data_IF_834454302126
#
_entry.id   IF_834454302126
#
_cell.length_a   1.000
_cell.length_b   1.000
_cell.length_c   1.000
_cell.angle_alpha   90.00
_cell.angle_beta   90.00
_cell.angle_gamma   90.00
#
_symmetry.space_group_name_H-M   'P 1'
#
loop_
_entity.id
_entity.type
_entity.pdbx_description
1 polymer ?
#
# COMPACT_ATOMS: atom_id res chain seq x y z
N UNK A 1 45.40 -13.50 61.79
CA UNK A 1 45.18 -13.42 60.50
C UNK A 1 44.98 -14.61 59.18
N UNK A 2 44.39 -14.79 58.30
CA UNK A 2 42.86 -13.99 57.77
C UNK A 2 42.28 -15.06 57.13
N UNK A 3 40.93 -14.36 56.69
CA UNK A 3 40.15 -13.91 55.63
C UNK A 3 39.58 -15.47 54.59
N UNK A 4 38.55 -15.89 54.68
CA UNK A 4 37.93 -15.68 53.04
C UNK A 4 36.51 -15.69 53.42
N UNK A 5 35.67 -14.87 53.49
CA UNK A 5 34.13 -14.87 52.88
C UNK A 5 34.19 -15.46 51.67
N UNK A 6 33.86 -16.27 51.25
CA UNK A 6 33.45 -16.42 49.68
C UNK A 6 32.27 -15.94 49.42
N UNK A 7 32.50 -14.52 49.13
CA UNK A 7 30.65 -13.96 48.37
C UNK A 7 30.35 -14.65 47.14
N UNK A 8 29.80 -15.48 46.68
CA UNK A 8 28.95 -16.26 45.25
C UNK A 8 27.95 -14.96 44.66
N UNK A 9 28.46 -14.30 43.87
CA UNK A 9 27.60 -13.41 43.04
C UNK A 9 26.88 -14.33 42.26
N UNK A 10 25.74 -14.04 42.50
CA UNK A 10 24.67 -14.66 41.43
C UNK A 10 24.28 -13.77 40.36
N UNK A 11 25.14 -14.24 39.01
CA UNK A 11 24.85 -13.46 37.93
C UNK A 11 23.26 -13.84 37.16
N UNK A 12 22.27 -13.07 37.82
CA UNK A 12 21.42 -13.32 36.80
C UNK A 12 21.72 -13.22 35.24
N UNK A 13 21.84 -13.97 34.47
CA UNK A 13 21.53 -13.52 32.85
C UNK A 13 20.53 -13.80 32.75
N UNK A 14 19.88 -12.43 32.37
CA UNK A 14 18.94 -11.93 31.44
C UNK A 14 18.87 -12.50 30.23
N UNK A 15 18.53 -13.58 29.92
CA UNK A 15 18.17 -14.41 28.62
C UNK A 15 17.13 -13.59 28.05
N UNK A 16 17.59 -12.99 26.87
CA UNK A 16 16.63 -12.12 25.90
C UNK A 16 15.84 -12.81 25.31
N UNK A 17 14.48 -13.39 24.91
CA UNK A 17 13.79 -14.17 24.25
C UNK A 17 14.33 -14.06 23.27
N UNK A 18 14.74 -14.90 22.29
CA UNK A 18 14.90 -15.11 21.19
C UNK A 18 13.43 -15.93 20.16
N UNK A 19 12.81 -14.90 20.07
CA UNK A 19 11.52 -14.94 19.29
C UNK A 19 11.81 -16.49 18.06
N UNK A 20 11.55 -17.55 18.11
CA UNK A 20 11.68 -18.47 17.37
C UNK A 20 11.36 -17.93 15.73
N UNK A 21 12.72 -18.18 14.75
CA UNK A 21 12.08 -17.69 13.41
C UNK A 21 11.14 -18.54 12.87
N UNK A 22 10.55 -19.28 13.51
CA UNK A 22 8.81 -19.93 12.96
C UNK A 22 7.63 -19.36 13.56
N UNK A 23 7.50 -18.41 14.50
CA UNK A 23 6.35 -17.55 14.35
C UNK A 23 6.41 -16.14 13.55
N UNK A 24 8.01 -15.72 13.56
CA UNK A 24 7.89 -14.54 12.37
C UNK A 24 7.33 -15.34 11.04
N UNK A 25 8.04 -16.25 10.79
CA UNK A 25 7.33 -16.47 9.34
C UNK A 25 5.78 -16.61 9.23
N UNK A 26 5.97 -17.03 10.51
CA UNK A 26 3.82 -17.48 10.62
C UNK A 26 2.93 -16.52 10.42
N UNK A 27 4.15 -15.01 10.93
CA UNK A 27 3.28 -13.55 10.88
C UNK A 27 3.74 -12.96 9.43
N UNK A 28 4.18 -13.20 8.90
CA UNK A 28 4.38 -12.65 7.54
C UNK A 28 3.22 -13.40 6.73
N UNK A 29 3.02 -14.49 6.55
CA UNK A 29 2.30 -15.36 5.99
C UNK A 29 0.73 -15.26 6.24
N UNK A 30 0.47 -15.22 7.57
CA UNK A 30 -1.01 -14.28 8.04
C UNK A 30 -1.25 -12.57 7.42
N UNK A 31 -0.05 -12.16 7.81
CA UNK A 31 -0.09 -10.58 7.35
C UNK A 31 -0.36 -10.47 5.96
N UNK A 32 0.50 -10.99 5.00
CA UNK A 32 0.24 -10.99 3.11
C UNK A 32 -1.38 -11.31 3.30
N UNK A 33 -1.38 -12.63 3.70
CA UNK A 33 -2.90 -13.37 3.41
C UNK A 33 -3.56 -11.84 3.73
N UNK A 34 -3.98 -11.32 5.15
CA UNK A 34 -4.75 -10.30 6.17
C UNK A 34 -4.57 -9.05 5.10
N UNK A 35 -4.18 -8.84 4.11
CA UNK A 35 -3.52 -7.45 3.21
C UNK A 35 -4.26 -8.08 2.57
N UNK A 36 -3.82 -8.86 1.66
CA UNK A 36 -4.60 -9.32 0.08
C UNK A 36 -6.13 -8.92 0.42
N UNK A 37 -6.71 -10.29 1.01
CA UNK A 37 -8.25 -10.55 1.39
C UNK A 37 -9.10 -9.27 2.04
N UNK A 38 -8.60 -8.04 2.31
CA UNK A 38 -9.14 -7.06 3.27
C UNK A 38 -10.32 -7.03 2.69
N UNK A 39 -11.73 -7.13 3.19
CA UNK A 39 -12.60 -6.37 2.78
C UNK A 39 -12.64 -5.48 2.37
N UNK A 40 -13.35 -4.78 0.96
CA UNK A 40 -13.56 -3.19 0.83
C UNK A 40 -14.35 -2.80 1.92
N UNK A 41 -13.78 -1.06 1.90
CA UNK A 41 -14.58 -0.65 3.22
C UNK A 41 -14.82 0.97 2.15
N UNK A 42 -15.75 1.29 1.64
CA UNK A 42 -16.35 2.77 1.42
C UNK A 42 -15.67 3.69 2.79
N UNK A 43 -14.85 4.82 1.98
CA UNK A 43 -14.63 5.81 2.92
C UNK A 43 -13.32 5.46 3.55
N UNK A 44 -12.86 4.58 3.48
CA UNK A 44 -11.55 4.06 3.66
C UNK A 44 -10.32 4.97 3.07
N UNK A 45 -9.19 5.18 3.58
CA UNK A 45 -8.32 6.35 2.54
C UNK A 45 -6.88 6.54 3.59
N UNK A 46 -5.63 6.24 2.78
CA UNK A 46 -4.16 6.52 3.50
C UNK A 46 -3.55 7.93 2.15
N UNK A 47 -2.53 8.43 2.82
CA UNK A 47 -1.55 9.19 1.96
C UNK A 47 -0.32 8.87 2.28
N UNK A 48 0.28 9.35 1.35
CA UNK A 48 1.99 8.53 1.26
C UNK A 48 2.75 10.51 1.02
N UNK A 49 3.91 10.06 1.18
CA UNK A 49 4.73 11.28 0.65
C UNK A 49 6.12 10.58 0.54
N UNK A 50 6.81 10.98 -0.56
CA UNK A 50 8.15 10.29 -1.26
C UNK A 50 9.40 11.49 -0.50
N UNK A 51 10.34 11.02 0.13
CA UNK A 51 11.32 11.77 0.40
C UNK A 51 12.84 11.20 -0.11
N UNK A 52 13.54 11.78 -0.93
CA UNK A 52 14.78 11.38 -2.01
C UNK A 52 14.41 10.52 -3.16
N UNK A 53 15.38 10.41 -3.97
CA UNK A 53 15.52 9.79 -5.44
C UNK A 53 15.11 11.01 -6.39
N UNK A 54 14.00 10.02 -7.11
CA UNK A 54 14.08 11.13 -8.53
C UNK A 54 12.27 11.85 -8.14
N UNK A 55 11.44 10.90 -7.37
CA UNK A 55 10.12 11.07 -6.67
C UNK A 55 9.78 12.22 -5.70
N UNK A 56 10.75 12.29 -5.08
CA UNK A 56 11.16 13.32 -4.04
C UNK A 56 10.24 14.94 -4.17
N UNK A 57 9.46 14.94 -2.83
CA UNK A 57 8.49 15.67 -3.13
C UNK A 57 6.94 14.98 -3.19
N UNK A 58 6.71 14.01 -4.39
CA UNK A 58 5.75 13.80 -4.43
C UNK A 58 5.10 12.74 -3.60
N UNK A 59 3.34 12.99 -3.66
CA UNK A 59 2.70 12.34 -2.91
C UNK A 59 1.78 11.66 -3.57
N UNK A 60 1.30 10.72 -2.51
CA UNK A 60 -0.07 9.71 -2.73
C UNK A 60 -1.19 9.72 -2.11
N UNK A 61 -1.83 9.04 -2.58
CA UNK A 61 -3.19 9.00 -1.83
C UNK A 61 -4.28 8.30 -2.13
N UNK A 62 -4.46 6.92 -1.39
CA UNK A 62 -5.21 5.81 -1.82
C UNK A 62 -6.39 6.11 -1.07
N UNK A 63 -7.85 5.10 -1.87
CA UNK A 63 -8.66 5.53 -1.31
C UNK A 63 -10.20 4.45 -1.67
N UNK A 64 -10.92 4.24 -1.19
CA UNK A 64 -12.05 3.29 -1.42
C UNK A 64 -12.91 4.54 -1.66
N UNK A 65 -13.72 5.49 -2.66
CA UNK A 65 -14.53 6.61 -2.96
C UNK A 65 -15.92 5.90 -2.97
N UNK A 66 -16.32 4.94 -3.13
CA UNK A 66 -17.74 4.22 -3.36
C UNK A 66 -18.20 2.93 -3.93
N UNK A 67 -18.93 2.73 -4.46
CA UNK A 67 -19.48 1.58 -4.64
C UNK A 67 -20.79 1.65 -6.06
N UNK A 68 -20.18 0.22 -6.81
CA UNK A 68 -21.43 0.02 -7.93
C UNK A 68 -21.96 -1.07 -8.20
N UNK A 69 -22.97 -1.61 -8.11
CA UNK A 69 -23.85 -2.77 -8.77
C UNK A 69 -22.95 -3.14 -10.21
N UNK A 70 -22.10 -4.58 -10.34
CA UNK A 70 -22.15 -5.22 -11.42
C UNK A 70 -22.26 -6.87 -11.40
N UNK A 71 -23.62 -6.84 -12.39
CA UNK A 71 -23.92 -8.17 -12.29
C UNK A 71 -24.59 -8.44 -11.41
N UNK A 72 -25.03 -7.92 -10.16
CA UNK A 72 -25.63 -7.99 -8.33
C UNK A 72 -24.67 -8.37 -7.85
N UNK A 73 -23.60 -8.26 -7.83
CA UNK A 73 -22.37 -8.00 -6.92
C UNK A 73 -21.84 -6.55 -6.58
N UNK A 74 -21.14 -6.12 -5.11
CA UNK A 74 -20.90 -4.89 -5.56
C UNK A 74 -18.93 -4.65 -5.60
N UNK A 75 -19.31 -3.74 -6.41
CA UNK A 75 -17.49 -3.54 -6.84
C UNK A 75 -17.29 -2.02 -6.36
N UNK A 76 -16.19 -1.53 -6.01
CA UNK A 76 -15.75 -0.32 -5.68
C UNK A 76 -14.78 0.18 -6.39
N UNK A 77 -15.09 1.60 -6.09
CA UNK A 77 -14.39 3.09 -6.65
C UNK A 77 -12.85 2.93 -5.78
N UNK A 78 -11.72 2.36 -6.21
CA UNK A 78 -10.44 2.67 -5.79
C UNK A 78 -9.56 3.72 -6.53
N UNK A 79 -9.62 4.65 -5.39
CA UNK A 79 -9.19 5.67 -6.07
C UNK A 79 -7.60 5.91 -5.58
N UNK A 80 -6.47 6.14 -6.78
CA UNK A 80 -5.34 6.85 -6.51
C UNK A 80 -5.19 8.02 -7.11
N UNK A 81 -4.74 9.21 -6.18
CA UNK A 81 -4.30 10.38 -6.46
C UNK A 81 -3.24 10.19 -6.53
N UNK A 82 -2.28 10.87 -7.42
CA UNK A 82 -1.11 10.95 -7.42
C UNK A 82 -0.51 12.70 -7.49
N UNK A 83 0.68 13.42 -7.21
CA UNK A 83 1.23 14.17 -7.45
C UNK A 83 2.12 14.62 -7.43
N UNK A 84 2.78 15.44 -8.67
CA UNK A 84 4.37 15.28 -8.93
C UNK A 84 4.48 17.14 -8.39
N UNK A 85 5.26 17.29 -7.18
CA UNK A 85 5.25 18.91 -7.04
C UNK A 85 6.11 19.54 -8.09
N UNK A 86 7.18 18.85 -8.33
CA UNK A 86 7.81 19.59 -9.36
C UNK A 86 7.29 19.86 -10.66
N UNK A 87 6.03 19.78 -10.88
CA UNK A 87 5.24 19.88 -12.10
C UNK A 87 3.75 20.33 -11.76
N UNK A 88 3.61 21.08 -10.53
CA UNK A 88 2.53 22.67 -9.97
C UNK A 88 1.36 21.59 -10.61
N UNK A 89 0.45 21.91 -10.81
CA UNK A 89 -0.95 21.76 -10.64
C UNK A 89 -0.89 21.01 -12.12
N UNK A 90 -0.21 20.71 -13.06
CA UNK A 90 -0.22 19.84 -14.44
C UNK A 90 -0.14 18.23 -13.23
N UNK A 91 1.00 18.51 -12.38
CA UNK A 91 1.62 17.34 -11.79
C UNK A 91 0.26 16.45 -10.83
N UNK A 92 -0.65 16.68 -11.16
CA UNK A 92 -1.66 15.88 -10.10
C UNK A 92 -2.51 14.95 -11.33
N UNK A 93 -2.76 13.89 -11.27
CA UNK A 93 -3.10 12.77 -11.46
C UNK A 93 -3.83 11.91 -10.50
N UNK A 94 -5.27 11.37 -11.17
CA UNK A 94 -6.26 10.91 -10.36
C UNK A 94 -6.51 9.69 -11.16
N UNK A 95 -6.71 8.53 -11.18
CA UNK A 95 -7.44 7.28 -10.87
C UNK A 95 -8.05 6.72 -10.34
N UNK A 96 -9.58 6.15 -10.79
CA UNK A 96 -10.09 5.36 -10.14
C UNK A 96 -10.51 4.27 -11.04
N UNK A 97 -10.03 3.29 -10.22
CA UNK A 97 -10.43 1.68 -10.86
C UNK A 97 -11.76 1.07 -9.89
N UNK A 98 -12.90 0.72 -10.77
CA UNK A 98 -13.85 -0.24 -10.57
C UNK A 98 -13.85 -1.57 -10.37
N UNK A 99 -13.08 -2.20 -9.07
CA UNK A 99 -12.60 -3.95 -8.59
C UNK A 99 -13.64 -4.04 -7.37
N UNK A 100 -14.14 -5.49 -7.75
CA UNK A 100 -14.74 -6.44 -6.53
C UNK A 100 -13.58 -6.53 -5.22
N UNK A 101 -12.62 -6.62 -5.33
CA UNK A 101 -11.11 -6.77 -4.22
C UNK A 101 -10.42 -6.08 -4.57
N UNK A 102 -9.36 -5.94 -4.01
CA UNK A 102 -8.07 -5.59 -4.11
C UNK A 102 -6.85 -7.07 -4.83
N UNK A 103 -7.85 -8.22 -4.26
CA UNK A 103 -6.86 -9.28 -4.28
C UNK A 103 -7.52 -10.24 -6.08
N UNK A 104 -8.27 -9.06 -6.42
CA UNK A 104 -9.65 -9.50 -7.57
C UNK A 104 -8.94 -7.82 -8.39
N UNK A 105 -8.48 -7.62 -8.56
CA UNK A 105 -8.04 -5.86 -9.36
C UNK A 105 -8.04 -6.66 -11.24
N UNK A 106 -7.77 -8.14 -11.57
CA UNK A 106 -8.00 -8.43 -12.68
C UNK A 106 -9.54 -8.40 -13.50
N UNK A 107 -10.56 -7.97 -12.25
CA UNK A 107 -11.84 -8.41 -12.71
C UNK A 107 -12.35 -6.48 -12.88
N UNK A 108 -11.72 -5.83 -13.12
CA UNK A 108 -11.66 -4.71 -13.12
C UNK A 108 -12.71 -4.47 -14.36
N UNK A 109 -13.67 -3.51 -14.26
CA UNK A 109 -15.11 -2.83 -14.68
C UNK A 109 -15.25 -1.83 -15.50
N UNK A 110 -14.32 -1.06 -14.93
CA UNK A 110 -14.54 0.41 -14.93
C UNK A 110 -12.85 1.39 -15.32
N UNK A 111 -12.61 2.15 -15.48
CA UNK A 111 -11.44 2.70 -15.09
C UNK A 111 -11.95 4.84 -15.89
N UNK A 112 -11.39 5.48 -14.55
CA UNK A 112 -11.65 6.68 -14.85
C UNK A 112 -10.17 7.38 -14.66
N UNK A 113 -9.58 8.43 -15.56
CA UNK A 113 -8.49 9.15 -15.44
C UNK A 113 -9.05 10.61 -15.67
N UNK A 114 -8.17 11.24 -14.76
CA UNK A 114 -7.69 12.98 -14.43
C UNK A 114 -6.76 13.45 -14.72
N UNK A 115 -5.63 13.90 -15.58
CA UNK A 115 -4.60 14.77 -15.13
C UNK A 115 -4.59 16.09 -15.29
N UNK A 116 -4.20 16.57 -14.02
CA UNK A 116 -3.97 18.45 -14.28
C UNK A 116 -5.90 18.97 -14.23
N UNK A 117 -5.62 19.48 -15.13
CA UNK A 117 -7.21 20.51 -15.04
C UNK A 117 -7.81 19.67 -16.60
N UNK A 118 -7.41 18.89 -17.24
CA UNK A 118 -8.18 18.09 -18.20
C UNK A 118 -8.99 17.72 -17.41
N UNK A 119 -10.61 17.19 -17.90
CA UNK A 119 -11.66 16.52 -17.77
C UNK A 119 -11.51 14.98 -17.50
N UNK A 120 -12.32 14.18 -16.57
CA UNK A 120 -11.99 13.00 -15.90
C UNK A 120 -12.83 12.46 -17.11
N UNK A 121 -11.97 11.55 -17.64
CA UNK A 121 -11.84 11.01 -18.78
C UNK A 121 -12.86 9.01 -18.32
N UNK A 122 -13.41 8.89 -18.89
CA UNK A 122 -13.77 7.40 -18.58
C UNK A 122 -13.34 6.71 -19.84
N UNK A 123 -12.31 5.74 -19.30
CA UNK A 123 -12.50 4.62 -20.35
C UNK A 123 -13.75 4.10 -20.88
N UNK A 124 -13.53 3.42 -22.02
CA UNK A 124 -14.88 2.54 -22.86
C UNK A 124 -14.62 1.40 -22.36
N UNK A 125 -15.38 0.28 -22.04
CA UNK A 125 -15.17 -0.97 -20.93
C UNK A 125 -14.70 -2.26 -21.94
N UNK A 126 -14.97 -2.43 -22.97
CA UNK A 126 -13.85 -3.06 -23.82
C UNK A 126 -12.47 -2.79 -23.51
N UNK A 127 -12.04 -1.42 -23.54
CA UNK A 127 -10.46 -1.17 -23.62
C UNK A 127 -10.40 -1.48 -21.88
N UNK A 128 -10.81 -1.38 -21.12
CA UNK A 128 -11.03 -1.64 -19.72
C UNK A 128 -10.78 -3.01 -19.47
N UNK A 129 -11.84 -4.22 -20.23
CA UNK A 129 -11.49 -5.27 -20.12
C UNK A 129 -10.44 -6.12 -20.54
N UNK A 130 -9.92 -5.45 -21.95
CA UNK A 130 -8.55 -5.83 -22.51
C UNK A 130 -7.64 -5.57 -21.40
N UNK A 131 -7.55 -4.00 -20.90
CA UNK A 131 -6.12 -3.53 -20.12
C UNK A 131 -6.48 -4.27 -18.33
N UNK A 132 -7.92 -4.60 -18.26
CA UNK A 132 -7.73 -5.65 -16.88
C UNK A 132 -7.10 -6.78 -16.40
N UNK A 133 -7.54 -7.76 -17.95
CA UNK A 133 -6.49 -8.84 -17.89
C UNK A 133 -4.78 -8.79 -17.21
N UNK A 134 -4.42 -7.37 -18.12
CA UNK A 134 -2.67 -7.40 -18.64
C UNK A 134 -2.28 -6.46 -16.88
N UNK A 135 -3.12 -5.35 -16.46
CA UNK A 135 -2.80 -4.15 -15.39
C UNK A 135 -3.11 -5.03 -13.82
N UNK A 136 -4.40 -5.32 -14.21
CA UNK A 136 -4.73 -6.54 -12.71
C UNK A 136 -3.80 -7.69 -11.99
N UNK A 137 -3.43 -8.63 -13.42
CA UNK A 137 -2.26 -9.27 -13.27
C UNK A 137 -1.30 -9.11 -12.96
N UNK A 138 -0.62 -7.94 -13.50
CA UNK A 138 0.49 -7.29 -13.10
C UNK A 138 0.16 -6.07 -11.45
N UNK A 139 -0.67 -6.13 -11.10
CA UNK A 139 -0.85 -5.38 -9.66
C UNK A 139 -0.94 -6.57 -8.69
N UNK A 140 -1.88 -7.25 -8.48
CA UNK A 140 -2.43 -8.16 -7.45
C UNK A 140 -0.84 -9.75 -7.48
N UNK A 141 -0.85 -9.98 -8.75
CA UNK A 141 0.17 -11.00 -8.88
C UNK A 141 1.70 -10.49 -8.11
N UNK A 142 1.84 -9.38 -8.56
CA UNK A 142 3.42 -8.86 -8.25
C UNK A 142 2.70 -8.36 -6.61
N UNK A 143 1.85 -8.26 -5.91
CA UNK A 143 1.64 -8.11 -4.79
C UNK A 143 2.16 -9.02 -3.96
N UNK A 144 1.31 -10.56 -4.29
CA UNK A 144 1.34 -11.50 -3.01
C UNK A 144 2.46 -12.05 -3.48
N UNK A 145 3.18 -11.98 -4.87
CA UNK A 145 4.58 -12.44 -5.38
C UNK A 145 5.55 -11.84 -4.47
N UNK A 146 5.48 -10.56 -4.43
CA UNK A 146 6.49 -9.63 -3.82
C UNK A 146 6.61 -9.90 -1.79
N UNK A 147 5.41 -10.06 -1.57
CA UNK A 147 5.36 -10.44 -0.16
C UNK A 147 5.28 -11.83 0.14
N UNK A 148 5.75 -12.68 -0.72
CA UNK A 148 6.30 -13.87 -0.51
C UNK A 148 7.52 -14.34 -0.46
N UNK A 149 8.40 -13.29 -1.25
CA UNK A 149 9.42 -13.21 -1.74
C UNK A 149 10.22 -12.14 -0.82
N UNK A 150 9.80 -11.25 -0.01
CA UNK A 150 10.04 -10.87 0.86
C UNK A 150 10.62 -11.56 2.48
N UNK A 151 11.91 -11.21 2.91
CA UNK A 151 12.43 -11.83 3.69
C UNK A 151 12.19 -10.96 5.11
N UNK A 152 11.38 -11.60 6.35
CA UNK A 152 11.13 -10.92 7.53
C UNK A 152 12.52 -10.62 8.30
N UNK A 153 13.18 -9.05 8.77
CA UNK A 153 13.88 -8.79 8.80
C UNK A 153 13.27 -8.45 10.59
N UNK A 154 12.23 -8.22 10.68
CA UNK A 154 11.98 -8.22 12.23
C UNK A 154 10.40 -7.22 12.26
N UNK A 155 10.21 -7.73 13.77
CA UNK A 155 9.28 -6.50 14.42
C UNK A 155 9.73 -5.15 14.92
N UNK A 156 9.32 -4.43 14.82
CA UNK A 156 9.73 -2.97 15.15
C UNK A 156 8.86 -1.70 15.15
N UNK A 157 9.06 -1.25 16.31
CA UNK A 157 8.36 0.57 16.37
C UNK A 157 9.53 1.69 15.43
N UNK A 158 8.16 1.88 14.50
CA UNK A 158 8.25 2.81 13.47
C UNK A 158 7.51 4.26 13.81
N UNK A 159 8.01 5.30 13.81
CA UNK A 159 7.19 6.70 13.62
C UNK A 159 7.48 7.43 12.40
N UNK A 160 6.27 7.56 11.43
CA UNK A 160 6.27 8.88 10.67
C UNK A 160 5.26 9.68 11.03
N UNK A 161 4.82 10.88 9.93
CA UNK A 161 4.27 11.82 10.06
C UNK A 161 2.91 11.50 10.64
N UNK A 162 2.06 10.40 10.15
CA UNK A 162 1.13 9.73 10.67
C UNK A 162 1.24 8.92 12.32
N UNK A 163 2.05 9.28 12.95
CA UNK A 163 1.79 8.66 14.18
C UNK A 163 3.23 7.38 14.64
N UNK A 164 3.11 6.77 15.00
CA UNK A 164 3.96 5.61 15.66
C UNK A 164 2.91 4.46 15.90
N UNK A 165 3.85 3.14 14.84
CA UNK A 165 3.25 1.93 14.79
C UNK A 165 4.26 0.74 14.95
N UNK A 166 3.75 -0.17 15.45
CA UNK A 166 4.42 -1.36 15.74
C UNK A 166 4.60 -2.22 14.29
N UNK A 167 5.16 -2.36 13.39
CA UNK A 167 5.03 -2.95 11.67
C UNK A 167 6.15 -4.03 11.92
N UNK A 168 5.96 -4.82 11.01
CA UNK A 168 6.55 -5.85 10.40
C UNK A 168 7.13 -5.25 9.61
N UNK A 169 9.23 -5.31 9.35
CA UNK A 169 10.04 -4.77 8.53
C UNK A 169 10.51 -6.25 7.61
N UNK A 170 9.97 -6.08 6.33
CA UNK A 170 10.12 -6.74 5.36
C UNK A 170 11.30 -6.70 4.50
N UNK A 171 12.13 -7.16 3.75
CA UNK A 171 13.38 -6.82 2.93
C UNK A 171 13.46 -8.00 1.69
N UNK A 172 13.23 -7.15 0.49
CA UNK A 172 13.53 -7.65 -0.82
C UNK A 172 14.77 -7.66 -1.43
N UNK A 173 15.73 -8.77 -0.88
CA UNK A 173 17.23 -8.25 -1.32
C UNK A 173 17.56 -8.16 -2.77
N UNK A 174 16.56 -8.89 -3.55
CA UNK A 174 16.97 -8.70 -5.19
C UNK A 174 17.10 -6.93 -5.62
N UNK A 175 15.90 -6.78 -4.90
CA UNK A 175 15.12 -5.79 -5.56
C UNK A 175 16.37 -4.31 -4.65
N UNK A 176 16.77 -4.90 -3.63
CA UNK A 176 17.11 -3.91 -2.51
C UNK A 176 16.14 -2.67 -1.90
N UNK A 177 14.56 -3.11 -1.54
CA UNK A 177 13.54 -2.49 -1.36
C UNK A 177 13.20 -3.03 0.23
N UNK A 178 12.61 -2.61 0.88
CA UNK A 178 12.31 -2.87 2.36
C UNK A 178 11.10 -2.06 2.54
N UNK A 179 10.32 -2.82 3.45
CA UNK A 179 8.79 -2.37 3.49
C UNK A 179 8.16 -2.73 4.69
N UNK A 180 7.75 -1.63 5.93
CA UNK A 180 7.15 -1.61 6.71
C UNK A 180 6.02 -2.38 6.50
N UNK A 181 4.96 -3.18 7.18
CA UNK A 181 3.71 -3.21 7.41
C UNK A 181 3.24 -3.37 8.90
N UNK A 182 2.13 -2.47 8.84
CA UNK A 182 1.44 -2.84 10.18
C UNK A 182 -0.16 -2.97 9.64
N UNK A 183 -0.49 -4.42 10.53
CA UNK A 183 -1.70 -4.71 10.29
C UNK A 183 -3.00 -3.84 11.00
N UNK A 184 -2.78 -3.13 11.57
CA UNK A 184 -3.71 -2.14 11.68
C UNK A 184 -4.09 -1.19 11.08
N UNK A 185 -3.10 -0.74 9.76
CA UNK A 185 -3.66 0.29 8.60
C UNK A 185 -4.10 -0.69 7.75
N UNK A 186 -5.02 0.15 7.29
CA UNK A 186 -6.49 -0.51 5.87
C UNK A 186 -5.56 -0.79 4.66
N UNK A 187 -4.57 0.26 4.82
CA UNK A 187 -3.17 -0.41 3.27
C UNK A 187 -2.47 -1.12 4.14
N UNK A 188 -2.12 -1.38 5.18
CA UNK A 188 -0.83 -1.93 5.92
C UNK A 188 0.25 -1.51 5.32
N UNK A 189 0.76 -0.49 4.51
CA UNK A 189 2.07 -0.03 4.16
C UNK A 189 2.13 1.25 5.00
N UNK A 190 2.97 0.97 5.78
CA UNK A 190 3.58 2.35 6.33
C UNK A 190 4.50 3.01 6.18
N UNK A 191 5.53 2.06 5.54
CA UNK A 191 6.89 2.98 4.92
C UNK A 191 7.12 2.01 4.19
N UNK A 192 7.93 2.42 2.85
CA UNK A 192 9.00 1.56 1.98
C UNK A 192 9.94 2.71 1.81
N UNK A 193 11.41 1.49 1.81
CA UNK A 193 12.38 2.39 0.93
C UNK A 193 12.68 1.35 -0.14
N UNK A 194 13.22 2.11 -1.27
CA UNK A 194 13.37 1.65 -2.39
C UNK A 194 14.40 2.19 -3.04
N UNK A 195 14.86 1.16 -3.51
CA UNK A 195 16.43 1.01 -4.44
C UNK A 195 17.15 2.16 -4.49
N UNK A 196 16.90 2.96 -5.31
CA UNK A 196 17.22 4.64 -5.05
C UNK A 196 17.86 5.72 -4.05
N UNK A 197 17.33 4.88 -2.95
CA UNK A 197 17.44 5.49 -1.55
C UNK A 197 15.77 6.43 -1.25
N UNK A 198 15.41 6.30 -1.82
CA UNK A 198 13.84 7.00 -1.99
C UNK A 198 13.51 6.46 -0.81
N UNK A 199 12.26 6.98 0.12
CA UNK A 199 11.51 6.74 0.91
C UNK A 199 10.14 6.93 0.51
N UNK A 200 9.24 6.17 1.02
CA UNK A 200 8.04 7.04 0.92
C UNK A 200 7.25 6.39 2.52
N UNK A 201 6.63 7.63 3.03
CA UNK A 201 6.10 7.17 4.61
C UNK A 201 4.68 7.84 4.49
N UNK A 202 3.82 7.12 5.36
CA UNK A 202 2.15 6.88 5.70
C UNK A 202 1.97 8.48 6.38
N UNK A 203 1.48 9.47 5.69
CA UNK A 203 1.22 10.95 6.22
C UNK A 203 0.31 11.66 6.95
N UNK A 204 -1.06 10.74 6.52
CA UNK A 204 -2.27 10.24 6.80
C UNK A 204 -3.45 9.29 6.96
N UNK A 205 -4.81 9.42 7.61
CA UNK A 205 -5.58 8.06 7.39
C UNK A 205 -6.65 8.03 7.72
N UNK A 206 -7.61 7.89 7.31
CA UNK A 206 -9.55 7.95 7.55
C UNK A 206 -10.28 7.15 7.27
N UNK A 207 -11.60 7.65 7.34
CA UNK A 207 -12.82 6.47 6.94
C UNK A 207 -13.75 7.73 6.58
N UNK A 208 -13.42 8.53 6.47
CA UNK A 208 -14.22 9.57 5.60
C UNK A 208 -14.17 9.97 3.92
N UNK A 209 -13.49 9.00 3.05
CA UNK A 209 -13.04 9.14 1.81
C UNK A 209 -14.11 9.61 0.92
N UNK A 210 -13.95 10.80 -0.31
CA UNK A 210 -15.02 11.17 -1.05
C UNK A 210 -14.18 11.24 -2.58
N UNK A 211 -15.12 10.82 -3.29
CA UNK A 211 -14.19 10.75 -5.03
C UNK A 211 -13.55 12.42 -5.00
N UNK A 212 -12.19 12.64 -5.35
CA UNK A 212 -11.28 13.54 -6.31
C UNK A 212 -11.83 13.91 -7.04
N UNK A 213 -12.56 13.05 -8.14
CA UNK A 213 -13.05 13.61 -9.28
C UNK A 213 -14.41 14.05 -9.16
N UNK A 214 -15.33 15.73 -8.96
CA UNK A 214 -16.28 16.04 -8.80
C UNK A 214 -17.46 16.32 -9.89
N UNK A 215 -16.58 16.26 -10.96
CA UNK A 215 -16.97 16.66 -12.11
C UNK A 215 -17.83 15.18 -12.79
N UNK A 216 -18.89 15.28 -14.01
CA UNK A 216 -19.42 14.22 -14.65
C UNK A 216 -17.87 13.47 -15.79
N UNK A 217 -17.44 12.43 -15.38
CA UNK A 217 -16.53 12.39 -16.52
C UNK A 217 -16.93 12.37 -18.26
N UNK A 218 -16.56 12.29 -18.99
CA UNK A 218 -16.94 12.64 -19.95
C UNK A 218 -16.10 11.45 -20.97
N UNK A 219 -17.17 10.34 -22.01
CA UNK A 219 -16.60 9.56 -22.17
C UNK A 219 -15.48 9.94 -23.45
N UNK A 220 -14.03 8.54 -22.86
CA UNK A 220 -13.07 8.53 -24.26
C UNK A 220 -14.04 8.54 -25.12
N UNK A 221 -13.38 9.62 -26.31
CA UNK A 221 -13.53 9.25 -27.69
C UNK A 221 -13.19 7.53 -28.23
N UNK A 222 -14.35 6.62 -28.92
CA UNK A 222 -13.86 5.42 -28.85
C UNK A 222 -12.71 5.41 -30.06
N UNK A 223 -11.62 4.34 -30.24
CA UNK A 223 -10.55 4.24 -31.55
C UNK A 223 -11.27 3.96 -32.70
N UNK A 224 -11.27 4.97 -33.77
CA UNK A 224 -11.89 4.51 -35.24
C UNK A 224 -11.87 3.36 -35.16
N UNK A 225 -12.85 2.66 -35.67
CA UNK A 225 -12.84 1.02 -36.02
C UNK A 225 -11.79 0.92 -37.40
#
# INVERSE_FOLDING_TARGET
MPRLKLFALLTLLCAAPATPASLVAQDKTQLCNDVQHRPMRVGQWASYAWAGGRTDGATMRMAIVGTEPVEGSPYYWYEITFTDRSKGASGKTIVQVLIPGLDQATAMRGMIMKSGAEPAMRMPEEMVRMMGGRMGENFATEFARKCQEMDVVGWEQVTVPAGSFRALHMRHAADQTDAWIAPDLYFALLRAKLKDGSTMELTGRGADAKSSITETPVAMPGMPR
#
